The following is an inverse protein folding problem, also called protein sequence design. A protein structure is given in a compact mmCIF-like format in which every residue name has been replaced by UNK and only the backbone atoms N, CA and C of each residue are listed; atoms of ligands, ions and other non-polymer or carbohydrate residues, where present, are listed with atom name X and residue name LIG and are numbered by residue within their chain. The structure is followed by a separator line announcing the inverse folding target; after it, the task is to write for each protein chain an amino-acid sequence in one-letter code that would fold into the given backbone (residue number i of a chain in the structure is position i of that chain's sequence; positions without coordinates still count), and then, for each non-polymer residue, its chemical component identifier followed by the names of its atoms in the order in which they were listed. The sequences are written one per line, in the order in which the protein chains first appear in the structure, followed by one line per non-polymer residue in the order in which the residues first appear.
data_IF_836091922698
#
_entry.id   IF_836091922698
#
_cell.length_a   1.000
_cell.length_b   1.000
_cell.length_c   1.000
_cell.angle_alpha   90.00
_cell.angle_beta   90.00
_cell.angle_gamma   90.00
#
_symmetry.space_group_name_H-M   'P 1'
#
loop_
_entity.id
_entity.type
_entity.pdbx_description
1 polymer ?
#
# COMPACT_ATOMS: atom_id res chain seq x y z
N UNK A 1 -25.48 -9.47 12.75
CA UNK A 1 -25.73 -7.86 13.22
C UNK A 1 -24.14 -7.35 12.94
N UNK A 2 -23.56 -6.21 13.07
CA UNK A 2 -22.64 -5.74 13.57
C UNK A 2 -22.48 -5.19 15.05
N UNK A 3 -21.63 -5.81 15.76
CA UNK A 3 -21.50 -5.09 17.18
C UNK A 3 -20.70 -3.93 17.52
N UNK A 4 -21.17 -2.77 17.69
CA UNK A 4 -20.44 -1.30 17.70
C UNK A 4 -20.47 -0.98 19.44
N UNK A 5 -19.63 -0.05 19.98
CA UNK A 5 -18.92 -0.16 21.22
C UNK A 5 -19.10 1.61 21.33
N UNK A 6 -19.47 2.15 21.97
CA UNK A 6 -19.44 3.33 21.81
C UNK A 6 -17.79 3.79 23.20
N UNK A 7 -17.00 4.97 22.51
CA UNK A 7 -15.89 5.32 22.68
C UNK A 7 -16.09 6.99 22.76
N UNK A 8 -15.03 7.51 23.79
CA UNK A 8 -14.86 8.82 24.42
C UNK A 8 -14.24 9.09 23.16
N UNK A 9 -14.21 9.98 21.98
CA UNK A 9 -13.82 10.65 21.25
C UNK A 9 -12.44 11.13 21.20
N UNK A 10 -11.71 11.17 20.71
CA UNK A 10 -9.65 11.69 20.79
C UNK A 10 -10.22 13.35 20.03
N UNK A 11 -9.89 14.14 21.33
CA UNK A 11 -9.64 15.62 21.46
C UNK A 11 -8.98 16.28 20.20
N UNK A 12 -9.41 17.03 19.28
CA UNK A 12 -8.84 17.45 17.86
C UNK A 12 -7.48 17.93 18.55
N UNK A 13 -7.15 19.22 19.89
CA UNK A 13 -5.79 19.74 20.29
C UNK A 13 -4.59 18.33 20.16
N UNK A 14 -5.20 17.14 21.14
CA UNK A 14 -4.37 15.77 20.76
C UNK A 14 -4.23 15.38 19.69
N UNK A 15 -5.25 15.21 18.72
CA UNK A 15 -5.25 14.42 17.12
C UNK A 15 -3.65 15.74 16.75
N UNK A 16 -3.78 16.72 17.06
CA UNK A 16 -2.99 17.86 16.28
C UNK A 16 -1.50 17.52 16.97
N UNK A 17 -1.35 17.20 18.48
CA UNK A 17 -0.52 16.51 18.63
C UNK A 17 0.69 15.14 18.26
N UNK A 18 -0.10 14.81 17.48
CA UNK A 18 -0.05 13.06 17.14
C UNK A 18 0.07 13.55 15.85
N UNK A 19 0.09 14.81 14.31
CA UNK A 19 0.51 14.78 13.39
C UNK A 19 -0.61 14.54 12.79
N UNK A 20 -2.04 14.35 13.35
CA UNK A 20 -2.80 13.88 12.58
C UNK A 20 -4.14 15.35 12.29
N UNK A 21 -3.93 16.02 11.38
CA UNK A 21 -4.31 17.57 11.32
C UNK A 21 -5.78 17.49 10.25
N UNK A 22 -5.57 16.50 9.57
CA UNK A 22 -7.42 16.48 8.91
C UNK A 22 -8.26 15.79 9.67
N UNK A 23 -8.38 15.75 10.77
CA UNK A 23 -9.38 15.73 11.98
C UNK A 23 -11.11 15.55 11.78
N UNK A 24 -11.01 16.94 10.91
CA UNK A 24 -12.69 17.47 10.38
C UNK A 24 -12.88 17.41 9.38
N UNK A 25 -14.15 17.30 8.81
CA UNK A 25 -14.11 16.97 7.48
C UNK A 25 -14.73 18.43 7.07
N UNK A 26 -15.27 18.69 5.76
CA UNK A 26 -15.50 20.21 5.15
C UNK A 26 -17.18 20.16 5.54
N UNK A 27 -17.73 19.58 6.40
CA UNK A 27 -18.93 20.03 6.80
C UNK A 27 -19.10 20.15 8.19
N UNK A 28 -18.04 20.28 9.11
CA UNK A 28 -17.70 20.40 10.12
C UNK A 28 -17.54 19.01 11.26
N UNK A 29 -18.16 17.81 10.64
CA UNK A 29 -18.18 16.75 11.12
C UNK A 29 -17.03 16.14 11.61
N UNK A 30 -16.73 15.67 12.86
CA UNK A 30 -15.74 14.87 13.08
C UNK A 30 -15.25 13.90 12.04
N UNK A 31 -14.56 13.73 11.15
CA UNK A 31 -13.60 12.01 10.51
C UNK A 31 -13.69 11.48 11.46
N UNK A 32 -13.30 11.23 12.12
CA UNK A 32 -13.36 10.02 12.86
C UNK A 32 -14.29 9.94 14.15
N UNK A 33 -14.66 8.31 13.86
CA UNK A 33 -15.87 7.65 14.48
C UNK A 33 -15.98 7.35 15.97
N UNK A 34 -16.84 7.84 17.09
CA UNK A 34 -16.76 7.77 18.49
C UNK A 34 -17.22 6.59 18.93
N UNK A 35 -17.33 5.53 17.73
CA UNK A 35 -17.71 4.23 17.69
C UNK A 35 -17.14 3.12 17.16
N UNK A 36 -16.41 2.23 18.11
CA UNK A 36 -16.00 0.74 17.63
C UNK A 36 -16.80 -0.15 17.06
N UNK A 37 -16.33 -1.06 15.69
CA UNK A 37 -16.67 -2.17 15.28
C UNK A 37 -16.21 -3.29 16.01
N UNK A 38 -16.81 -4.03 16.96
CA UNK A 38 -16.18 -5.37 17.55
C UNK A 38 -16.18 -6.42 16.80
N UNK A 39 -14.66 -6.98 16.55
CA UNK A 39 -14.77 -8.16 16.32
C UNK A 39 -14.24 -9.00 16.89
N UNK A 40 -14.95 -10.14 16.62
CA UNK A 40 -14.17 -11.65 17.59
C UNK A 40 -13.02 -12.23 16.96
N UNK A 41 -11.95 -12.66 17.73
CA UNK A 41 -10.63 -13.36 17.23
C UNK A 41 -10.57 -13.94 15.98
N UNK A 42 -11.78 -14.72 16.05
CA UNK A 42 -12.13 -15.77 14.88
C UNK A 42 -12.78 -14.99 13.40
N UNK A 43 -13.65 -13.88 13.72
CA UNK A 43 -13.09 -13.10 12.45
C UNK A 43 -11.97 -12.50 11.64
N UNK A 44 -11.12 -11.57 13.12
CA UNK A 44 -9.87 -11.43 12.99
C UNK A 44 -8.87 -12.12 11.88
N UNK A 45 -8.97 -13.29 12.85
CA UNK A 45 -7.85 -14.33 12.26
C UNK A 45 -8.42 -14.97 10.78
N UNK A 46 -9.79 -14.82 10.57
CA UNK A 46 -10.15 -15.19 9.50
C UNK A 46 -9.68 -13.40 8.54
N UNK A 47 -9.41 -12.49 8.38
CA UNK A 47 -9.08 -11.70 7.84
C UNK A 47 -7.25 -12.06 7.96
N UNK A 48 -6.69 -12.04 8.49
CA UNK A 48 -5.09 -12.64 8.81
C UNK A 48 -5.20 -13.83 7.52
N UNK A 49 -5.81 -14.51 7.72
CA UNK A 49 -5.71 -15.89 6.89
C UNK A 49 -6.37 -15.29 5.41
N UNK A 50 -7.30 -14.66 5.26
CA UNK A 50 -7.90 -14.40 3.56
C UNK A 50 -6.91 -13.21 3.43
N UNK A 51 -6.13 -12.83 3.78
CA UNK A 51 -5.34 -11.58 3.18
C UNK A 51 -3.96 -12.19 2.83
N UNK A 52 -3.25 -13.21 3.26
CA UNK A 52 -2.24 -14.14 3.46
C UNK A 52 -2.07 -15.00 2.10
N UNK A 53 -3.56 -15.66 1.93
CA UNK A 53 -4.11 -16.39 0.89
C UNK A 53 -4.07 -15.59 -0.30
N UNK A 54 -4.91 -14.33 -0.27
CA UNK A 54 -4.87 -13.45 -1.36
C UNK A 54 -3.51 -12.83 -1.64
N UNK A 55 -2.58 -12.10 -0.75
CA UNK A 55 -1.81 -12.21 -1.21
C UNK A 55 -0.19 -13.12 -1.94
N UNK A 56 -0.85 -14.56 -1.78
CA UNK A 56 -0.01 -15.42 -2.79
C UNK A 56 -0.78 -15.32 -3.49
N UNK A 57 -2.11 -15.32 -3.97
CA UNK A 57 -2.80 -16.02 -5.52
C UNK A 57 -2.32 -14.68 -6.45
N UNK A 58 -2.22 -12.92 -5.76
CA UNK A 58 -1.59 -12.12 -6.50
C UNK A 58 -0.33 -12.28 -6.78
N UNK A 59 0.74 -12.62 -6.25
CA UNK A 59 2.18 -12.93 -6.66
C UNK A 59 1.78 -14.37 -7.75
N UNK A 60 1.01 -15.72 -7.78
CA UNK A 60 1.03 -16.14 -8.73
C UNK A 60 0.42 -15.46 -9.76
N UNK A 61 -0.38 -14.61 -9.84
CA UNK A 61 -1.86 -13.82 -10.95
C UNK A 61 -0.27 -12.95 -11.61
N UNK A 62 0.45 -12.12 -10.88
CA UNK A 62 1.45 -11.65 -11.55
C UNK A 62 2.45 -12.24 -12.35
N UNK A 63 2.68 -13.82 -11.78
CA UNK A 63 3.92 -14.49 -12.63
C UNK A 63 3.27 -14.80 -13.92
N UNK A 64 1.79 -15.13 -13.62
CA UNK A 64 1.08 -15.66 -15.33
C UNK A 64 1.12 -13.89 -16.02
N UNK A 65 1.11 -13.22 -15.32
CA UNK A 65 0.57 -11.88 -16.33
C UNK A 65 2.18 -11.71 -16.96
N UNK A 66 3.61 -11.84 -16.69
CA UNK A 66 4.30 -11.59 -16.95
C UNK A 66 4.53 -12.61 -18.02
N UNK A 67 4.55 -13.98 -17.74
CA UNK A 67 5.00 -14.95 -18.23
C UNK A 67 4.15 -14.74 -19.95
N UNK A 68 2.96 -14.57 -19.76
CA UNK A 68 1.81 -14.71 -20.91
C UNK A 68 2.28 -13.20 -21.53
N UNK A 69 2.52 -12.30 -21.03
CA UNK A 69 2.51 -10.67 -21.66
C UNK A 69 1.19 -9.75 -21.64
N UNK A 70 0.53 -10.59 -20.54
CA UNK A 70 -0.81 -9.63 -20.42
C UNK A 70 -1.11 -8.44 -20.22
N UNK A 71 0.15 -7.73 -19.69
CA UNK A 71 0.27 -6.26 -19.32
C UNK A 71 -0.73 -5.31 -20.15
N UNK A 72 -1.25 -5.33 -21.21
CA UNK A 72 -2.36 -4.63 -21.93
C UNK A 72 -3.49 -4.70 -21.44
N UNK A 73 -3.76 -5.94 -21.36
CA UNK A 73 -5.36 -6.58 -20.91
C UNK A 73 -5.59 -6.51 -19.50
N UNK A 74 -4.87 -5.87 -18.76
CA UNK A 74 -4.79 -5.66 -16.77
C UNK A 74 -4.53 -3.76 -17.25
N UNK A 75 -4.68 -3.61 -18.31
CA UNK A 75 -4.45 -1.86 -18.37
C UNK A 75 -3.11 -1.22 -18.46
N UNK A 76 -1.68 -1.88 -18.37
CA UNK A 76 -0.75 -1.39 -17.45
C UNK A 76 0.00 -0.07 -19.13
N UNK A 77 0.62 1.00 -18.69
CA UNK A 77 1.22 1.67 -19.34
C UNK A 77 2.26 0.70 -20.17
N UNK A 78 2.13 1.14 -21.60
CA UNK A 78 3.78 0.16 -21.97
C UNK A 78 5.16 1.01 -21.88
N UNK A 79 5.39 2.06 -21.29
CA UNK A 79 5.87 3.00 -20.88
C UNK A 79 7.00 2.23 -19.12
N UNK A 80 6.04 1.63 -18.72
CA UNK A 80 6.38 0.74 -17.03
C UNK A 80 6.59 -0.63 -17.53
N UNK A 81 6.08 -1.40 -18.42
CA UNK A 81 6.51 -2.89 -18.92
C UNK A 81 8.00 -2.95 -18.34
N UNK A 82 8.76 -2.50 -19.28
CA UNK A 82 9.97 -2.53 -18.75
C UNK A 82 10.54 -3.09 -17.09
N UNK A 83 10.30 -1.74 -16.74
CA UNK A 83 10.28 -1.80 -15.16
C UNK A 83 10.08 -2.23 -14.48
N UNK A 84 8.54 -2.86 -14.82
CA UNK A 84 7.39 -4.35 -14.03
C UNK A 84 8.43 -5.03 -14.25
N UNK A 85 8.95 -5.51 -15.64
CA UNK A 85 9.45 -6.58 -15.17
C UNK A 85 10.87 -6.87 -14.58
N UNK A 86 11.77 -5.51 -14.55
CA UNK A 86 12.85 -5.86 -14.13
C UNK A 86 12.80 -6.26 -12.63
N UNK A 87 11.37 -5.16 -11.83
CA UNK A 87 11.31 -5.31 -10.71
C UNK A 87 11.12 -6.56 -10.28
N UNK A 88 10.19 -7.41 -11.04
CA UNK A 88 9.33 -8.25 -10.97
C UNK A 88 10.77 -9.51 -10.47
N UNK A 89 11.36 -10.02 -11.24
CA UNK A 89 12.72 -10.73 -11.70
C UNK A 89 13.71 -10.66 -10.84
N UNK A 90 13.78 -9.68 -10.06
CA UNK A 90 15.01 -9.34 -9.47
C UNK A 90 14.47 -9.03 -7.64
N UNK A 91 15.01 -10.48 -7.12
CA UNK A 91 14.93 -10.41 -5.77
C UNK A 91 14.68 -9.47 -4.52
N UNK A 92 15.73 -8.12 -5.24
CA UNK A 92 16.08 -7.19 -4.03
C UNK A 92 15.07 -5.94 -4.09
N UNK A 93 13.43 -6.02 -4.84
CA UNK A 93 12.61 -5.42 -4.54
C UNK A 93 11.68 -6.11 -3.89
N UNK A 94 11.53 -5.30 -2.90
CA UNK A 94 10.54 -6.08 -1.95
C UNK A 94 9.18 -5.35 -1.52
N UNK A 95 8.36 -5.64 -2.50
CA UNK A 95 6.93 -4.54 -1.21
C UNK A 95 6.40 -4.81 -0.46
N UNK A 96 6.53 -3.23 0.40
CA UNK A 96 7.12 -2.88 1.58
C UNK A 96 5.79 -3.20 2.47
N UNK A 97 4.43 -2.69 1.75
CA UNK A 97 3.01 -2.91 2.80
C UNK A 97 2.23 -2.38 1.45
N UNK A 98 0.82 -2.94 1.46
CA UNK A 98 -0.27 -2.78 0.74
C UNK A 98 -1.80 -3.30 1.43
N UNK A 99 -3.20 -2.35 0.79
CA UNK A 99 -3.98 -2.31 1.19
C UNK A 99 -4.88 -3.41 0.57
N UNK A 100 -5.69 -4.16 1.25
CA UNK A 100 -6.94 -4.74 0.29
C UNK A 100 -8.17 -4.29 1.17
N UNK A 101 -8.65 -4.16 -0.20
CA UNK A 101 -10.34 -3.99 0.03
C UNK A 101 -11.02 -4.89 0.61
N UNK A 102 -12.10 -5.35 1.30
CA UNK A 102 -12.70 -6.80 1.69
C UNK A 102 -14.33 -6.22 2.15
N UNK A 103 -15.02 -7.12 1.53
CA UNK A 103 -16.12 -6.77 2.11
C UNK A 103 -16.82 -8.43 2.87
N UNK A 104 -17.74 -7.99 3.90
CA UNK A 104 -18.34 -8.94 4.71
C UNK A 104 -17.07 -9.35 5.61
N UNK A 105 -16.86 -10.63 6.20
CA UNK A 105 -16.25 -11.20 7.26
C UNK A 105 -16.12 -10.94 8.42
N UNK A 106 -17.48 -10.14 8.97
CA UNK A 106 -18.57 -9.85 10.30
C UNK A 106 -19.68 -10.28 9.75
N UNK A 107 -20.46 -10.57 10.90
CA UNK A 107 -21.84 -10.57 11.17
C UNK A 107 -22.36 -11.83 10.12
N UNK A 108 -21.56 -12.70 9.99
CA UNK A 108 -21.49 -14.33 9.31
C UNK A 108 -21.31 -14.30 7.81
N UNK A 109 -21.20 -12.77 7.49
CA UNK A 109 -20.71 -12.71 5.96
C UNK A 109 -19.71 -12.93 5.42
N UNK A 110 -19.21 -14.06 4.08
CA UNK A 110 -18.36 -13.84 3.86
C UNK A 110 -17.42 -12.94 3.10
N UNK A 111 -15.97 -13.82 3.69
CA UNK A 111 -14.82 -12.60 3.30
C UNK A 111 -14.63 -12.72 1.45
N UNK A 112 -14.96 -11.55 1.00
CA UNK A 112 -14.75 -11.25 -0.38
C UNK A 112 -13.99 -10.17 -0.78
N UNK A 113 -12.91 -10.27 -1.82
CA UNK A 113 -11.61 -9.28 -2.24
C UNK A 113 -13.22 -8.22 -3.01
N UNK A 114 -12.53 -7.00 -2.80
CA UNK A 114 -12.85 -5.49 -3.93
C UNK A 114 -12.14 -5.48 -4.91
N UNK A 115 -10.93 -5.11 -4.04
CA UNK A 115 -9.50 -4.58 -5.16
C UNK A 115 -8.03 -4.56 -3.93
N UNK A 116 -7.08 -4.47 -4.40
CA UNK A 116 -5.62 -4.66 -3.58
C UNK A 116 -4.83 -3.40 -4.16
N UNK A 117 -5.08 -2.02 -3.16
CA UNK A 117 -4.79 -0.78 -3.11
C UNK A 117 -2.66 -1.36 -2.97
N UNK A 118 -2.37 -1.63 -3.84
CA UNK A 118 -0.78 -2.42 -3.33
C UNK A 118 0.81 -1.08 -3.64
N UNK A 119 0.31 -0.20 -4.60
CA UNK A 119 1.31 0.93 -4.47
C UNK A 119 1.18 1.79 -3.91
N UNK A 120 0.44 2.71 -3.75
CA UNK A 120 0.37 4.00 -2.16
C UNK A 120 -1.18 3.86 -1.52
N UNK A 121 -1.10 2.49 -0.98
CA UNK A 121 -2.10 2.35 0.06
C UNK A 121 -2.55 3.64 0.82
N UNK A 122 -3.65 4.33 1.20
CA UNK A 122 -4.20 5.06 2.08
C UNK A 122 -4.86 4.98 3.23
N UNK A 123 -4.54 5.54 4.44
CA UNK A 123 -5.15 5.06 5.79
C UNK A 123 -3.84 4.82 6.75
N UNK A 124 -2.72 4.59 6.85
CA UNK A 124 -2.11 4.04 7.43
C UNK A 124 -1.79 4.47 8.65
N UNK A 125 -2.20 6.21 8.73
CA UNK A 125 -1.88 6.44 9.84
C UNK A 125 -2.99 6.20 10.58
N UNK A 126 -4.01 6.38 10.70
CA UNK A 126 -5.65 6.09 11.17
C UNK A 126 -5.06 4.64 11.58
N UNK A 127 -5.35 3.46 10.96
CA UNK A 127 -4.82 2.24 11.03
C UNK A 127 -3.23 2.44 12.58
N UNK A 128 -2.21 2.40 11.98
CA UNK A 128 -0.89 2.46 13.11
C UNK A 128 -1.42 3.52 14.43
N UNK A 129 -1.70 4.55 14.46
CA UNK A 129 -1.63 5.59 15.12
C UNK A 129 -2.85 6.17 15.84
N UNK A 130 -4.16 6.46 15.18
CA UNK A 130 -5.22 7.02 15.74
C UNK A 130 -6.06 5.59 16.69
N UNK A 131 -6.08 3.77 15.87
CA UNK A 131 -6.66 3.61 16.48
C UNK A 131 -5.79 2.99 17.84
N UNK A 132 -4.64 2.81 17.90
CA UNK A 132 -3.90 2.97 19.11
C UNK A 132 -4.20 3.95 20.41
N UNK A 133 -4.27 5.20 20.01
CA UNK A 133 -4.67 6.30 20.73
C UNK A 133 -6.04 5.75 21.23
N UNK A 134 -6.89 6.40 20.48
CA UNK A 134 -8.82 5.57 21.10
C UNK A 134 -8.43 4.48 22.20
N UNK A 135 -7.63 3.50 21.76
CA UNK A 135 -7.55 2.52 23.03
C UNK A 135 -7.26 2.88 24.20
N UNK A 136 -5.98 3.65 24.08
CA UNK A 136 -5.48 4.07 25.38
C UNK A 136 -6.27 5.04 25.82
N UNK A 137 -7.25 6.14 25.09
CA UNK A 137 -8.15 7.15 26.08
C UNK A 137 -8.80 6.26 26.71
N UNK A 138 -9.41 5.58 26.38
CA UNK A 138 -10.47 4.86 27.00
C UNK A 138 -10.07 3.55 27.67
N UNK A 139 -8.67 3.64 28.05
CA UNK A 139 -7.93 2.52 29.09
C UNK A 139 -9.19 0.68 28.78
N UNK A 140 -8.48 1.05 27.22
CA UNK A 140 -8.90 -0.40 26.72
C UNK A 140 -7.39 -0.78 26.31
N UNK A 141 -7.61 -2.67 27.19
CA UNK A 141 -6.21 -3.16 26.75
C UNK A 141 -5.39 -3.51 25.25
N UNK A 142 -4.47 -3.04 25.35
CA UNK A 142 -3.92 -3.36 24.41
C UNK A 142 -4.06 -4.64 23.08
N UNK A 143 -3.72 -5.67 23.64
CA UNK A 143 -3.76 -7.41 23.46
C UNK A 143 -5.44 -7.12 22.56
N UNK A 144 -6.26 -6.50 22.92
CA UNK A 144 -7.39 -6.81 22.15
C UNK A 144 -7.50 -6.07 20.67
N UNK A 145 -6.33 -5.59 20.69
CA UNK A 145 -6.36 -4.58 19.09
C UNK A 145 -6.04 -5.73 18.54
N UNK A 146 -6.48 -5.87 17.16
CA UNK A 146 -6.30 -7.11 15.81
C UNK A 146 -5.33 -5.90 15.04
N UNK A 147 -4.25 -5.37 15.52
CA UNK A 147 -3.48 -4.23 14.59
C UNK A 147 -2.43 -4.40 15.03
N UNK A 148 -0.85 -4.73 14.06
CA UNK A 148 -0.10 -5.02 14.46
C UNK A 148 0.99 -4.55 13.60
N UNK A 149 0.19 -3.83 12.63
CA UNK A 149 0.99 -2.65 11.61
C UNK A 149 2.25 -1.77 11.80
N UNK A 150 2.21 -0.82 12.72
CA UNK A 150 3.55 -0.13 13.50
C UNK A 150 4.73 -1.09 13.30
N UNK A 151 4.64 -2.42 14.23
CA UNK A 151 5.44 -3.29 14.48
C UNK A 151 5.94 -4.05 13.25
N UNK A 152 5.09 -4.30 12.91
CA UNK A 152 5.29 -5.43 11.35
C UNK A 152 6.03 -4.19 10.24
N UNK A 153 5.34 -3.11 10.23
CA UNK A 153 6.32 -2.24 9.27
C UNK A 153 7.80 -1.98 9.60
N UNK A 154 7.97 -2.19 10.86
CA UNK A 154 9.55 -1.93 11.89
C UNK A 154 10.20 -3.45 11.13
N UNK A 155 9.93 -4.52 10.97
CA UNK A 155 10.01 -5.52 10.54
C UNK A 155 10.23 -5.89 9.08
N UNK A 156 9.67 -5.18 8.16
CA UNK A 156 9.44 -5.04 7.15
C UNK A 156 10.46 -4.19 6.40
N UNK A 157 10.75 -2.92 6.84
CA UNK A 157 12.18 -2.22 6.96
C UNK A 157 13.47 -2.66 6.91
N UNK A 158 13.45 -3.75 7.64
CA UNK A 158 14.74 -4.42 7.78
C UNK A 158 14.79 -5.54 6.62
N UNK A 159 13.45 -6.63 6.26
CA UNK A 159 13.43 -7.25 4.97
C UNK A 159 13.82 -7.06 4.00
N UNK A 160 13.76 -5.51 3.85
CA UNK A 160 14.27 -5.01 2.62
C UNK A 160 15.94 -4.74 2.58
N UNK A 161 16.80 -5.00 3.55
CA UNK A 161 18.01 -5.31 4.05
C UNK A 161 18.58 -6.82 3.88
N UNK A 162 17.40 -7.47 4.73
CA UNK A 162 18.01 -8.84 4.85
C UNK A 162 17.48 -10.24 3.73
N UNK A 163 16.57 -9.41 3.20
CA UNK A 163 15.93 -10.37 2.00
C UNK A 163 15.59 -11.69 2.26
N UNK A 164 15.21 -11.87 3.58
CA UNK A 164 14.69 -12.81 4.47
C UNK A 164 13.42 -12.89 5.74
N UNK A 165 12.64 -13.37 6.15
CA UNK A 165 11.68 -13.18 6.92
C UNK A 165 12.55 -13.09 8.35
N UNK A 166 13.51 -13.53 8.53
CA UNK A 166 14.38 -13.04 9.93
C UNK A 166 15.12 -11.59 9.95
N UNK A 167 14.90 -10.62 10.26
CA UNK A 167 15.28 -9.57 10.82
C UNK A 167 16.66 -9.76 11.75
N UNK A 168 17.30 -10.22 12.18
CA UNK A 168 18.11 -10.38 12.94
C UNK A 168 19.76 -10.53 12.16
N UNK A 169 19.44 -10.79 11.27
CA UNK A 169 20.97 -10.49 10.54
C UNK A 169 21.23 -9.00 10.36
N UNK A 170 19.69 -8.17 10.35
CA UNK A 170 19.97 -6.63 10.09
C UNK A 170 21.43 -5.81 10.11
N UNK A 171 21.50 -6.02 11.10
CA UNK A 171 22.66 -4.84 11.33
C UNK A 171 24.25 -5.33 11.25
N UNK A 172 24.45 -6.24 10.57
CA UNK A 172 25.23 -6.94 9.78
C UNK A 172 25.07 -6.57 8.19
N UNK A 173 24.30 -6.73 7.78
CA UNK A 173 23.96 -6.46 6.45
C UNK A 173 23.52 -5.31 6.11
N UNK A 174 23.16 -4.16 6.84
CA UNK A 174 23.32 -3.15 6.12
C UNK A 174 24.10 -1.91 6.37
N UNK A 175 24.55 -1.10 5.29
CA UNK A 175 25.72 -0.61 4.93
C UNK A 175 25.49 0.93 5.10
N UNK A 176 24.68 1.06 5.69
CA UNK A 176 24.13 2.65 6.25
C UNK A 176 24.16 3.68 4.59
N UNK A 177 23.36 2.67 3.96
CA UNK A 177 22.56 3.22 2.90
C UNK A 177 21.11 4.11 3.38
N UNK A 178 21.74 5.78 2.06
CA UNK A 178 20.40 6.59 2.66
C UNK A 178 19.08 6.53 2.22
N UNK A 179 18.26 6.81 2.78
CA UNK A 179 16.48 6.66 2.34
C UNK A 179 16.09 7.87 2.51
N UNK A 180 15.65 8.40 1.33
CA UNK A 180 15.08 9.15 0.83
C UNK A 180 13.39 8.90 0.70
N UNK A 181 12.44 9.86 0.91
CA UNK A 181 11.36 9.81 1.48
C UNK A 181 10.41 10.81 0.91
N UNK A 182 9.27 10.67 -0.29
CA UNK A 182 8.46 11.13 -0.65
C UNK A 182 7.51 11.59 -0.30
N UNK A 183 6.70 12.71 -0.95
CA UNK A 183 5.12 13.09 -1.16
C UNK A 183 5.35 14.38 -2.30
N UNK A 184 3.82 14.12 -2.71
CA UNK A 184 3.65 15.87 -3.15
C UNK A 184 3.16 16.72 -2.38
N UNK A 185 3.94 18.22 -2.97
CA UNK A 185 4.08 19.34 -1.63
C UNK A 185 2.38 20.04 -1.93
N UNK A 186 1.69 20.10 -0.85
CA UNK A 186 1.02 21.09 -0.46
C UNK A 186 -0.72 19.62 -0.23
N UNK A 187 -0.07 18.68 -0.21
CA UNK A 187 -1.11 17.43 0.30
C UNK A 187 -0.66 17.39 2.08
N UNK A 188 -0.99 17.64 3.04
CA UNK A 188 -0.90 17.35 4.28
C UNK A 188 -0.96 15.75 4.95
N UNK A 189 -1.94 15.41 4.23
CA UNK A 189 -2.26 13.60 4.68
C UNK A 189 -0.94 13.10 4.44
N UNK A 190 -0.97 13.24 3.15
CA UNK A 190 -0.17 12.39 2.40
C UNK A 190 1.71 12.93 2.93
N UNK A 191 1.76 13.85 2.89
CA UNK A 191 3.26 14.65 3.67
C UNK A 191 2.90 13.23 5.06
N UNK A 192 2.03 13.42 5.90
CA UNK A 192 2.06 13.32 7.45
C UNK A 192 2.04 11.32 7.27
N UNK A 193 1.97 10.72 6.68
CA UNK A 193 1.65 9.50 6.03
C UNK A 193 2.94 9.00 5.52
N UNK A 194 3.63 9.69 5.02
CA UNK A 194 5.06 9.37 4.30
C UNK A 194 6.48 9.82 5.40
N UNK A 195 5.65 11.15 6.66
CA UNK A 195 6.67 11.29 7.49
C UNK A 195 6.36 10.18 8.51
N UNK A 196 5.55 9.16 8.46
CA UNK A 196 5.11 8.04 9.89
C UNK A 196 6.03 7.06 9.81
N UNK A 197 6.14 6.91 7.74
CA UNK A 197 6.38 5.99 7.21
C UNK A 197 8.36 6.27 7.62
N UNK A 198 8.60 7.09 7.00
CA UNK A 198 9.91 7.85 7.63
C UNK A 198 10.36 7.74 8.79
N UNK A 199 9.78 8.14 10.01
CA UNK A 199 9.97 7.97 11.42
C UNK A 199 10.35 6.26 11.34
N UNK A 200 9.25 5.34 10.98
CA UNK A 200 9.44 4.31 11.00
C UNK A 200 10.90 3.27 10.64
N UNK A 201 10.73 3.85 9.24
CA UNK A 201 12.31 3.40 8.80
C UNK A 201 13.41 4.14 9.87
N UNK A 202 13.12 5.07 10.39
CA UNK A 202 14.64 5.58 11.08
C UNK A 202 14.94 4.93 12.71
N UNK A 203 13.60 4.36 13.00
CA UNK A 203 13.24 3.48 13.91
C UNK A 203 14.15 2.09 13.93
N UNK A 204 13.84 1.33 13.04
CA UNK A 204 14.38 0.57 12.38
C UNK A 204 15.88 0.29 12.00
N UNK A 205 16.25 1.84 12.11
CA UNK A 205 17.76 1.84 12.35
C UNK A 205 18.46 2.75 10.79
N UNK A 206 17.69 3.08 9.82
CA UNK A 206 17.54 3.46 8.77
C UNK A 206 18.35 5.05 8.81
N UNK A 207 19.06 5.42 7.58
CA UNK A 207 19.47 6.86 7.38
C UNK A 207 18.62 7.59 6.80
N UNK A 208 17.12 7.92 7.26
CA UNK A 208 16.17 8.83 6.45
C UNK A 208 16.58 10.31 6.40
N UNK A 209 15.95 11.00 5.02
CA UNK A 209 15.11 12.28 4.73
C UNK A 209 14.21 12.31 4.22
N UNK A 210 13.49 13.60 4.31
CA UNK A 210 12.36 13.80 3.60
C UNK A 210 12.65 14.74 2.39
N UNK A 211 12.32 14.75 1.30
CA UNK A 211 12.20 15.54 0.27
C UNK A 211 10.46 15.92 -0.90
N UNK A 212 10.24 16.45 -0.47
CA UNK A 212 8.95 16.71 -1.79
C UNK A 212 9.91 16.60 -3.41
N UNK A 213 8.69 15.52 -3.86
CA UNK A 213 9.27 15.12 -5.64
C UNK A 213 9.79 16.16 -6.32
N UNK A 214 9.21 17.82 -6.50
CA UNK A 214 10.03 19.01 -7.07
C UNK A 214 11.27 19.20 -6.58
N UNK A 215 11.85 18.87 -5.44
CA UNK A 215 12.69 19.15 -4.84
C UNK A 215 13.90 18.37 -5.37
N UNK A 216 13.98 17.02 -5.63
CA UNK A 216 14.41 15.80 -6.29
C UNK A 216 15.41 16.16 -7.39
N UNK A 217 16.44 15.60 -7.27
CA UNK A 217 16.93 15.50 -8.83
C UNK A 217 17.14 13.61 -9.53
N UNK A 218 16.95 13.43 -10.79
CA UNK A 218 16.95 12.00 -11.22
C UNK A 218 17.84 12.17 -11.99
N UNK A 219 18.86 10.88 -11.88
CA UNK A 219 19.92 10.55 -13.28
C UNK A 219 19.80 9.15 -13.51
N UNK A 220 19.74 9.19 -14.74
CA UNK A 220 19.65 7.80 -14.96
C UNK A 220 21.07 6.98 -14.85
N UNK A 221 22.27 7.89 -14.59
CA UNK A 221 23.42 7.11 -14.63
C UNK A 221 23.88 6.92 -12.88
N UNK A 222 23.16 8.59 -12.08
CA UNK A 222 23.97 8.46 -10.92
C UNK A 222 22.85 8.19 -9.97
N UNK A 223 21.49 8.13 -10.35
CA UNK A 223 20.50 7.77 -9.45
C UNK A 223 19.72 9.08 -8.88
N UNK A 224 19.32 8.63 -7.72
CA UNK A 224 18.74 9.66 -6.98
C UNK A 224 19.33 10.49 -5.96
N UNK A 225 18.82 11.88 -6.20
CA UNK A 225 20.17 13.16 -5.39
C UNK A 225 19.46 14.30 -4.83
N UNK A 226 19.29 14.42 -3.87
CA UNK A 226 19.10 15.61 -3.00
C UNK A 226 19.88 16.13 -2.08
N UNK A 227 20.42 17.58 -1.87
CA UNK A 227 21.37 18.18 -1.41
C UNK A 227 22.54 17.79 -1.44
N UNK A 228 22.88 17.62 -2.64
CA UNK A 228 24.33 16.87 -2.65
C UNK A 228 24.73 15.72 -2.13
N UNK A 229 23.39 14.54 -1.95
CA UNK A 229 23.89 13.40 -1.54
C UNK A 229 23.25 12.62 -2.67
N UNK A 230 23.72 10.99 -2.57
CA UNK A 230 22.85 10.15 -3.61
C UNK A 230 21.97 9.15 -2.67
N UNK A 231 20.89 8.88 -3.18
CA UNK A 231 20.18 7.52 -1.97
C UNK A 231 19.91 6.60 -2.33
N UNK A 232 20.10 5.37 -1.87
CA UNK A 232 19.92 4.03 -2.52
C UNK A 232 18.87 3.70 -1.96
N UNK A 233 18.25 4.30 -1.40
CA UNK A 233 16.51 3.94 -1.23
C UNK A 233 15.87 4.76 -1.31
N UNK A 234 14.91 4.74 -1.81
CA UNK A 234 14.08 5.92 -2.38
C UNK A 234 12.02 5.22 -2.27
N UNK A 235 11.81 6.07 -1.21
CA UNK A 235 9.89 6.01 -1.31
C UNK A 235 9.22 6.61 -1.61
N UNK A 236 8.12 6.43 -2.64
CA UNK A 236 7.43 7.46 -2.75
C UNK A 236 5.88 7.24 -3.03
N UNK A 237 5.19 8.17 -2.19
CA UNK A 237 3.66 7.92 -2.19
C UNK A 237 3.35 8.98 -3.43
N UNK A 238 3.46 8.48 -4.11
CA UNK A 238 3.42 8.71 -6.19
C UNK A 238 2.97 7.66 -6.62
N UNK A 239 1.80 7.75 -7.49
CA UNK A 239 0.86 6.64 -8.04
C UNK A 239 2.26 5.94 -9.10
N UNK A 240 2.52 5.04 -9.83
CA UNK A 240 3.14 4.30 -10.41
C UNK A 240 2.54 4.66 -12.13
N UNK A 241 0.90 4.90 -12.10
CA UNK A 241 0.16 5.00 -13.10
C UNK A 241 0.47 6.81 -13.30
N UNK A 242 0.42 7.70 -12.54
CA UNK A 242 0.50 9.11 -12.58
C UNK A 242 2.12 9.46 -13.18
N UNK A 243 3.06 8.86 -12.73
CA UNK A 243 4.25 8.90 -13.47
C UNK A 243 4.46 8.31 -14.70
N UNK A 244 3.50 7.50 -15.11
CA UNK A 244 3.64 6.98 -16.36
C UNK A 244 2.99 7.63 -17.12
N UNK A 245 1.25 8.67 -16.93
CA UNK A 245 0.91 9.33 -17.84
C UNK A 245 1.12 10.48 -17.63
N UNK A 246 1.81 11.22 -16.43
CA UNK A 246 1.68 12.46 -16.89
C UNK A 246 3.52 13.33 -16.81
N UNK A 247 4.10 12.16 -16.29
CA UNK A 247 5.91 11.85 -16.44
C UNK A 247 6.91 10.84 -17.43
N UNK A 248 6.20 11.16 -18.49
CA UNK A 248 7.01 9.62 -19.24
C UNK A 248 8.44 9.65 -19.75
N UNK A 249 9.03 11.36 -19.46
CA UNK A 249 10.10 11.07 -19.18
C UNK A 249 11.39 10.51 -17.90
N UNK A 250 10.79 11.04 -16.83
CA UNK A 250 10.53 10.13 -15.18
C UNK A 250 10.49 8.48 -15.35
N UNK A 251 9.67 8.21 -15.96
CA UNK A 251 9.32 6.54 -16.38
C UNK A 251 10.20 5.94 -16.85
N UNK A 252 10.75 6.45 -17.92
CA UNK A 252 12.17 6.09 -18.72
C UNK A 252 13.54 6.22 -17.47
N UNK A 253 13.74 7.74 -16.97
CA UNK A 253 14.83 7.83 -16.09
C UNK A 253 14.85 6.80 -14.90
N UNK A 254 13.57 6.47 -14.47
CA UNK A 254 13.89 5.52 -13.39
C UNK A 254 14.14 3.88 -13.74
N UNK A 255 13.35 3.87 -14.99
CA UNK A 255 13.73 2.26 -15.70
C UNK A 255 15.16 2.18 -15.51
N UNK A 256 16.09 3.15 -16.25
CA UNK A 256 17.35 3.16 -15.93
C UNK A 256 18.32 3.18 -15.00
N UNK A 257 17.49 3.53 -13.71
CA UNK A 257 18.08 3.87 -11.94
C UNK A 257 17.73 2.42 -11.66
N UNK A 258 16.33 1.68 -12.25
CA UNK A 258 16.55 -0.13 -11.77
C UNK A 258 17.74 -0.90 -12.17
N UNK A 259 17.76 -0.64 -13.95
CA UNK A 259 18.58 -1.75 -14.65
C UNK A 259 19.66 -1.36 -14.22
N UNK A 260 20.40 -0.04 -13.89
CA UNK A 260 21.75 0.36 -13.51
C UNK A 260 22.49 -0.04 -12.15
N UNK A 261 21.00 -0.65 -11.55
CA UNK A 261 21.16 -0.45 -9.79
C UNK A 261 21.66 0.71 -8.82
N UNK A 262 20.83 1.55 -9.58
CA UNK A 262 21.42 2.73 -8.98
C UNK A 262 20.67 3.45 -7.60
N UNK A 263 19.37 2.93 -7.30
CA UNK A 263 18.59 2.80 -6.15
C UNK A 263 17.71 1.72 -6.22
N UNK A 264 17.02 1.36 -5.25
CA UNK A 264 15.75 0.48 -4.99
C UNK A 264 14.49 1.58 -4.43
N UNK A 265 13.19 1.51 -5.33
CA UNK A 265 12.12 2.56 -5.45
C UNK A 265 11.09 1.62 -4.72
N UNK A 266 10.72 2.41 -3.79
CA UNK A 266 9.83 1.40 -2.69
C UNK A 266 7.88 2.59 -2.97
N UNK A 267 7.07 2.02 -3.05
CA UNK A 267 6.85 0.29 -3.50
C UNK A 267 7.16 0.52 -4.77
N UNK A 268 7.36 -0.91 -4.78
CA UNK A 268 8.62 -1.67 -6.70
C UNK A 268 7.44 -1.34 -8.11
N UNK A 269 8.02 -1.16 -8.47
CA UNK A 269 7.40 -0.87 -10.00
C UNK A 269 6.09 -2.15 -10.04
N UNK A 270 6.21 -3.23 -9.83
CA UNK A 270 5.44 -4.48 -10.14
C UNK A 270 4.35 -4.34 -9.53
N UNK A 271 4.14 -3.61 -8.27
CA UNK A 271 3.04 -2.92 -7.39
C UNK A 271 1.54 -2.39 -8.25
N UNK A 272 1.98 -1.99 -9.13
CA UNK A 272 1.08 -1.49 -10.15
C UNK A 272 0.26 -2.37 -10.72
N UNK A 273 0.72 -3.89 -11.24
CA UNK A 273 0.49 -5.23 -11.72
C UNK A 273 -0.74 -5.38 -10.58
N UNK A 274 -0.72 -5.42 -9.15
CA UNK A 274 -1.66 -5.60 -8.22
C UNK A 274 -2.62 -4.65 -7.93
N UNK A 275 -2.26 -3.33 -8.19
CA UNK A 275 -3.23 -2.30 -8.50
C UNK A 275 -4.34 -2.13 -9.04
N UNK A 276 -3.85 -2.92 -9.94
CA UNK A 276 -4.91 -3.10 -11.64
C UNK A 276 -5.86 -3.56 -11.32
N UNK A 277 -7.37 -3.40 -11.45
CA UNK A 277 -8.71 -3.60 -10.90
C UNK A 277 -8.39 -5.39 -12.05
N UNK A 278 -7.77 -5.26 -13.51
CA UNK A 278 -7.49 -5.56 -14.18
C UNK A 278 -7.36 -7.62 -13.59
N UNK A 279 -6.43 -7.10 -12.38
CA UNK A 279 -6.34 -8.12 -12.23
C UNK A 279 -7.12 -9.35 -11.08
N UNK A 280 -8.08 -8.81 -10.92
CA UNK A 280 -9.59 -9.63 -10.41
C UNK A 280 -10.13 -10.60 -11.37
N UNK A 281 -10.18 -10.14 -12.60
CA UNK A 281 -9.97 -11.23 -13.81
C UNK A 281 -9.49 -12.02 -13.75
N UNK A 282 -8.10 -11.91 -14.04
CA UNK A 282 -6.80 -12.91 -14.22
C UNK A 282 -6.86 -14.15 -12.82
N UNK A 283 -7.39 -13.59 -11.74
CA UNK A 283 -7.64 -14.18 -10.09
C UNK A 283 -8.60 -15.05 -10.73
N UNK A 284 -9.86 -14.80 -10.95
CA UNK A 284 -10.86 -15.46 -11.25
C UNK A 284 -11.06 -16.68 -12.56
N UNK A 285 -9.99 -16.27 -12.73
CA UNK A 285 -9.25 -17.35 -14.46
C UNK A 285 -7.98 -18.26 -13.57
N UNK A 286 -7.54 -17.90 -12.97
CA UNK A 286 -6.72 -18.81 -12.46
C UNK A 286 -7.39 -19.62 -11.00
N UNK A 287 -8.28 -18.95 -10.17
CA UNK A 287 -8.93 -19.82 -9.19
C UNK A 287 -10.19 -19.53 -9.10
N UNK A 288 -11.05 -20.20 -10.09
CA UNK A 288 -12.49 -20.21 -10.38
C UNK A 288 -13.18 -20.98 -9.50
N UNK A 289 -14.39 -20.26 -9.09
CA UNK A 289 -15.35 -20.23 -7.80
C UNK A 289 -14.45 -20.55 -6.31
N UNK A 290 -13.46 -19.40 -6.04
CA UNK A 290 -12.57 -19.31 -5.19
C UNK A 290 -13.32 -18.68 -3.67
N UNK A 291 -12.98 -19.16 -2.64
CA UNK A 291 -14.12 -18.48 -1.62
C UNK A 291 -13.84 -17.16 -1.17
N UNK A 292 -12.86 -16.31 -1.75
CA UNK A 292 -12.35 -15.11 -1.73
C UNK A 292 -12.40 -13.99 -2.86
N UNK A 293 -12.71 -15.04 -3.90
CA UNK A 293 -13.27 -13.77 -4.91
C UNK A 293 -14.47 -14.05 -5.24
N UNK A 294 -14.95 -12.48 -6.15
CA UNK A 294 -16.01 -12.47 -6.72
C UNK A 294 -15.61 -12.87 -8.39
N UNK A 295 -16.79 -13.43 -9.04
CA UNK A 295 -16.67 -12.96 -10.46
C UNK A 295 -16.73 -12.21 -11.17
N UNK A 296 -15.01 -12.27 -12.15
CA UNK A 296 -14.93 -11.25 -12.52
C UNK A 296 -14.80 -10.80 -14.29
N UNK A 297 -15.51 -10.12 -15.02
CA UNK A 297 -15.42 -10.28 -16.46
C UNK A 297 -15.08 -8.72 -17.04
N UNK A 298 -14.56 -8.76 -18.37
CA UNK A 298 -14.34 -7.25 -19.33
C UNK A 298 -15.45 -7.56 -19.61
N UNK A 299 -16.43 -7.86 -19.63
CA UNK A 299 -17.76 -7.69 -20.03
C UNK A 299 -18.90 -8.13 -19.01
N UNK A 300 -19.96 -7.53 -19.36
CA UNK A 300 -21.27 -7.74 -18.36
C UNK A 300 -21.06 -9.14 -18.16
N UNK A 301 -21.89 -10.06 -16.94
CA UNK A 301 -22.20 -11.03 -16.44
C UNK A 301 -23.62 -11.00 -17.00
N UNK A 302 -24.28 -12.46 -17.50
CA UNK A 302 -25.82 -12.03 -17.51
C UNK A 302 -26.67 -12.59 -16.40
N UNK A 303 -27.57 -11.90 -16.10
CA UNK A 303 -28.45 -12.25 -15.34
C UNK A 303 -28.47 -12.32 -13.37
N UNK A 304 -27.06 -11.47 -13.11
CA UNK A 304 -26.60 -11.15 -11.95
C UNK A 304 -26.33 -9.47 -11.47
N UNK A 305 -26.68 -8.69 -10.18
CA UNK A 305 -26.33 -7.88 -10.20
C UNK A 305 -24.48 -7.30 -9.99
N UNK A 306 -23.72 -6.77 -10.44
CA UNK A 306 -22.49 -6.37 -11.03
C UNK A 306 -22.22 -5.08 -10.55
N UNK A 307 -20.70 -4.36 -10.45
CA UNK A 307 -20.43 -3.00 -10.08
C UNK A 307 -19.53 -3.32 -11.43
N UNK A 308 -19.42 -1.89 -12.20
CA UNK A 308 -18.84 -1.89 -13.62
C UNK A 308 -17.65 -0.60 -12.35
N UNK A 309 -16.26 -1.24 -12.83
CA UNK A 309 -15.56 -0.40 -12.37
C UNK A 309 -14.47 -0.37 -13.11
N UNK A 310 -13.52 0.90 -13.50
CA UNK A 310 -12.52 1.39 -14.39
C UNK A 310 -11.14 0.30 -13.83
N UNK A 311 -10.48 0.04 -14.63
CA UNK A 311 -9.24 -0.65 -14.45
C UNK A 311 -8.01 -0.15 -13.48
N UNK A 312 -7.77 1.26 -13.41
CA UNK A 312 -7.05 2.05 -12.73
C UNK A 312 -8.28 3.39 -12.08
N UNK A 313 -8.69 3.47 -10.94
CA UNK A 313 -9.58 4.30 -10.42
C UNK A 313 -9.48 4.41 -8.66
N UNK A 314 -9.33 5.42 -8.35
CA UNK A 314 -9.54 5.45 -6.75
C UNK A 314 -10.73 5.80 -6.24
N UNK A 315 -10.51 5.90 -5.10
CA UNK A 315 -11.87 6.48 -4.04
C UNK A 315 -13.18 6.29 -4.52
N UNK A 316 -13.48 5.16 -5.45
CA UNK A 316 -14.68 4.64 -5.87
C UNK A 316 -15.32 5.34 -7.30
N UNK A 317 -13.96 6.50 -7.78
CA UNK A 317 -14.48 7.01 -9.01
C UNK A 317 -14.76 6.29 -9.98
N UNK A 318 -15.69 6.89 -10.33
CA UNK A 318 -16.32 5.95 -11.98
C UNK A 318 -17.08 4.64 -11.62
N UNK A 319 -17.43 4.39 -10.61
CA UNK A 319 -18.30 2.75 -9.92
C UNK A 319 -19.55 3.25 -10.63
N UNK A 320 -19.67 2.28 -11.32
CA UNK A 320 -21.50 1.90 -11.32
C UNK A 320 -21.95 0.62 -11.04
N UNK A 321 -23.06 0.57 -10.64
CA UNK A 321 -23.88 -0.70 -10.34
C UNK A 321 -24.98 -0.86 -11.72
N UNK A 322 -24.65 -2.46 -12.09
CA UNK A 322 -25.44 -2.60 -13.38
C UNK A 322 -26.63 -3.72 -13.07
#
# INVERSE_FOLDING_TARGET
MVSLQKVEPLDTDYLETLGFVWHTDSDESSYISDTLVIVSEEEANAYYEATNTLYDMYIAAGDYVVQNNLFHEIGIPFNLIDIIKNSWENDVHWHLYGRFDLAGGIDGKPIKLIEFNADTPTALFETAIIQWAILKQNNLEESHQFNALYEALLDNFKRLVTLEEDVSAFEKKYEEWLFLFTSIKGNMEEENTVRLLQHIATESGFNTEFAYIDEIEFSPTEGIHYHDKNYELWFKLLPWEDIALEEPDLAMILTNILQNQKAIILNPAYTLLFQSKGMLKILWDLYPNHSLLLETSFVPLANQKQVRKPVFGREGASVSIL
#
